data_IF_285921808595
#
_entry.id   IF_285921808595
#
_cell.length_a   1.000
_cell.length_b   1.000
_cell.length_c   1.000
_cell.angle_alpha   90.00
_cell.angle_beta   90.00
_cell.angle_gamma   90.00
#
_symmetry.space_group_name_H-M   'P 1'
#
loop_
_entity.id
_entity.type
_entity.pdbx_description
1 polymer ?
#
# COMPACT_ATOMS: atom_id res chain seq x y z
N UNK A 1 26.56 -27.80 -56.55
CA UNK A 1 25.48 -27.21 -55.48
C UNK A 1 25.37 -26.94 -54.48
N UNK A 2 25.75 -25.91 -54.41
CA UNK A 2 25.25 -25.02 -53.09
C UNK A 2 25.76 -25.11 -51.63
N UNK A 3 27.23 -25.07 -51.54
CA UNK A 3 27.32 -24.65 -50.69
C UNK A 3 27.71 -23.32 -49.94
N UNK A 4 28.54 -22.48 -50.73
CA UNK A 4 28.84 -21.22 -50.85
C UNK A 4 27.95 -20.21 -50.79
N UNK A 5 26.79 -20.32 -51.02
CA UNK A 5 25.95 -19.30 -50.68
C UNK A 5 25.21 -19.05 -49.30
N UNK A 6 25.56 -20.13 -48.05
CA UNK A 6 25.36 -20.15 -46.85
C UNK A 6 25.51 -19.23 -46.15
N UNK A 7 27.14 -18.99 -46.34
CA UNK A 7 27.99 -18.58 -45.13
C UNK A 7 27.24 -16.80 -45.52
N UNK A 8 27.36 -16.57 -46.75
CA UNK A 8 26.81 -14.76 -46.80
C UNK A 8 25.68 -14.67 -46.17
N UNK A 9 24.76 -15.32 -45.97
CA UNK A 9 23.31 -14.98 -45.93
C UNK A 9 23.20 -15.14 -44.02
N UNK A 10 24.55 -15.96 -43.46
CA UNK A 10 24.36 -15.67 -41.87
C UNK A 10 24.72 -14.60 -41.11
N UNK A 11 25.74 -14.28 -41.82
CA UNK A 11 26.63 -13.19 -41.50
C UNK A 11 25.27 -11.86 -41.38
N UNK A 12 24.58 -11.50 -42.68
CA UNK A 12 23.49 -10.64 -42.52
C UNK A 12 22.79 -11.03 -41.27
N UNK A 13 22.32 -11.90 -40.92
CA UNK A 13 21.11 -12.75 -39.28
C UNK A 13 21.51 -11.93 -38.80
N UNK A 14 22.98 -11.87 -38.13
CA UNK A 14 23.70 -11.37 -37.15
C UNK A 14 23.44 -9.78 -36.68
N UNK A 15 23.63 -9.14 -37.84
CA UNK A 15 23.72 -7.73 -37.34
C UNK A 15 22.57 -6.73 -37.42
N UNK A 16 21.55 -7.99 -37.32
CA UNK A 16 20.16 -7.17 -36.71
C UNK A 16 19.73 -7.03 -35.56
N UNK A 17 21.01 -7.56 -34.77
CA UNK A 17 20.39 -7.71 -33.38
C UNK A 17 21.38 -6.62 -32.29
N UNK A 18 21.91 -5.18 -33.43
CA UNK A 18 22.45 -4.43 -32.72
C UNK A 18 21.24 -3.09 -32.07
N UNK A 19 20.97 -3.58 -30.59
CA UNK A 19 19.95 -3.28 -30.44
C UNK A 19 19.26 -1.80 -30.49
N UNK A 20 17.97 -2.14 -30.51
CA UNK A 20 17.14 -1.21 -29.91
C UNK A 20 17.48 -0.78 -28.53
N UNK A 21 18.18 -0.21 -27.96
CA UNK A 21 17.93 0.63 -26.83
C UNK A 21 17.03 1.42 -26.62
N UNK A 22 16.05 0.83 -26.51
CA UNK A 22 14.62 2.08 -25.80
C UNK A 22 15.68 3.39 -24.83
N UNK A 23 15.44 4.63 -25.97
CA UNK A 23 16.02 5.51 -24.76
C UNK A 23 15.45 5.50 -23.30
N UNK A 24 15.72 4.97 -22.70
CA UNK A 24 15.32 4.77 -20.97
C UNK A 24 15.60 6.44 -21.08
N UNK A 25 14.19 6.95 -20.90
CA UNK A 25 13.80 8.62 -20.65
C UNK A 25 14.32 8.82 -18.84
N UNK A 26 15.17 8.56 -18.29
CA UNK A 26 14.96 8.53 -17.01
C UNK A 26 15.89 10.00 -16.62
N UNK A 27 14.77 11.36 -16.56
CA UNK A 27 14.89 12.22 -15.76
C UNK A 27 14.26 12.11 -14.55
N UNK A 28 15.06 12.20 -13.32
CA UNK A 28 14.94 11.95 -12.12
C UNK A 28 14.88 13.45 -11.74
N UNK A 29 13.09 14.15 -11.22
CA UNK A 29 12.85 15.22 -10.09
C UNK A 29 12.91 14.75 -9.18
N UNK A 30 13.40 15.93 -7.73
CA UNK A 30 13.04 16.13 -6.31
C UNK A 30 12.95 17.29 -6.12
N UNK A 31 11.47 17.76 -5.15
CA UNK A 31 10.70 16.49 -4.70
C UNK A 31 9.94 15.92 -5.89
N UNK A 32 9.22 15.20 -5.91
CA UNK A 32 8.10 15.08 -6.66
C UNK A 32 6.71 15.68 -6.12
N UNK A 33 6.79 16.09 -4.97
CA UNK A 33 5.23 17.01 -4.08
C UNK A 33 6.07 18.09 -3.83
N UNK A 34 6.04 19.49 -4.38
CA UNK A 34 5.74 20.36 -3.66
C UNK A 34 4.83 21.12 -2.77
N UNK A 35 5.25 21.24 -1.26
CA UNK A 35 4.14 21.66 -0.40
C UNK A 35 4.63 23.06 -0.01
N UNK A 36 3.76 23.96 -0.37
CA UNK A 36 4.14 25.79 -0.06
C UNK A 36 3.08 26.12 0.19
N UNK A 37 3.02 27.53 1.14
CA UNK A 37 1.76 28.04 1.82
C UNK A 37 2.96 29.60 1.72
N UNK A 38 1.83 30.37 1.29
CA UNK A 38 1.79 32.09 1.27
C UNK A 38 0.78 32.69 1.14
N UNK A 39 1.21 33.85 1.43
CA UNK A 39 0.11 35.52 1.97
C UNK A 39 -0.27 35.55 0.20
N UNK A 40 -1.48 36.71 0.54
CA UNK A 40 -1.27 37.05 -1.22
C UNK A 40 -0.40 38.33 -1.03
N UNK A 41 -0.28 38.33 -2.10
CA UNK A 41 1.06 38.87 -3.10
C UNK A 41 2.64 38.43 -2.72
N UNK A 42 2.63 37.77 -2.01
CA UNK A 42 3.92 37.35 -2.14
C UNK A 42 4.52 36.74 -3.28
N UNK A 43 5.70 37.00 -3.48
CA UNK A 43 6.92 35.79 -4.20
C UNK A 43 7.76 34.21 -3.45
N UNK A 44 7.00 33.73 -3.79
CA UNK A 44 7.93 32.21 -2.82
C UNK A 44 8.68 32.30 -4.12
N UNK A 45 9.99 31.33 -3.36
CA UNK A 45 11.28 31.06 -4.26
C UNK A 45 11.56 29.76 -3.84
N UNK A 46 12.32 29.05 -4.58
CA UNK A 46 12.66 27.81 -4.62
C UNK A 46 12.94 27.15 -5.79
N UNK A 47 14.37 25.62 -5.43
CA UNK A 47 14.71 25.27 -6.54
C UNK A 47 14.29 23.77 -6.07
N UNK A 48 13.89 23.12 -7.43
CA UNK A 48 13.79 21.65 -7.84
C UNK A 48 15.49 21.20 -8.09
N UNK A 49 15.39 19.76 -7.83
CA UNK A 49 16.77 19.02 -8.57
C UNK A 49 16.54 18.28 -9.96
N UNK A 50 17.27 18.42 -10.27
CA UNK A 50 16.79 17.50 -11.78
C UNK A 50 18.20 16.64 -11.56
N UNK A 51 17.67 15.58 -12.55
CA UNK A 51 19.13 14.67 -12.70
C UNK A 51 18.87 13.98 -13.81
N UNK A 52 19.49 14.05 -14.81
CA UNK A 52 19.39 13.06 -15.60
C UNK A 52 19.97 12.09 -16.20
N UNK A 53 19.92 11.00 -15.64
CA UNK A 53 19.98 9.46 -15.74
C UNK A 53 20.68 8.98 -16.84
N UNK A 54 20.36 9.74 -18.15
CA UNK A 54 21.29 8.77 -19.28
C UNK A 54 22.55 9.42 -19.21
N UNK A 55 23.17 8.51 -20.28
CA UNK A 55 24.84 8.66 -20.56
C UNK A 55 25.05 9.63 -22.29
N UNK A 56 23.67 10.54 -21.82
CA UNK A 56 24.12 11.34 -23.20
C UNK A 56 23.07 12.73 -22.63
N UNK A 57 23.89 13.82 -23.24
CA UNK A 57 23.27 15.78 -22.94
C UNK A 57 22.16 15.20 -23.78
N UNK A 58 20.88 16.07 -22.55
CA UNK A 58 19.54 15.92 -22.96
C UNK A 58 18.51 17.47 -22.48
N UNK A 59 17.89 17.96 -23.67
CA UNK A 59 17.58 19.40 -23.17
C UNK A 59 15.76 19.03 -22.71
N UNK A 60 15.92 19.56 -21.38
CA UNK A 60 14.37 19.51 -21.12
C UNK A 60 13.32 20.79 -21.07
N UNK A 61 12.25 20.99 -21.77
CA UNK A 61 11.51 22.16 -21.91
C UNK A 61 10.65 21.98 -20.83
N UNK A 62 10.12 23.02 -20.02
CA UNK A 62 9.14 23.15 -18.72
C UNK A 62 7.90 23.77 -19.36
N UNK A 63 6.82 22.98 -18.73
CA UNK A 63 5.51 23.29 -18.57
C UNK A 63 4.72 23.21 -17.50
N UNK A 64 3.98 23.70 -17.41
CA UNK A 64 2.92 24.15 -16.31
C UNK A 64 1.37 23.20 -16.87
N UNK A 65 0.83 22.56 -15.95
CA UNK A 65 -0.85 22.70 -15.90
C UNK A 65 -1.72 22.32 -14.51
N UNK A 66 -2.74 23.43 -14.16
CA UNK A 66 -3.46 22.75 -12.88
C UNK A 66 -3.73 21.24 -13.46
N UNK A 67 -4.07 20.94 -11.91
CA UNK A 67 -5.33 19.56 -12.01
C UNK A 67 -6.06 19.93 -10.80
N UNK A 68 -6.55 18.74 -11.30
CA UNK A 68 -8.02 18.60 -10.18
C UNK A 68 -7.54 16.89 -10.09
N UNK A 69 -8.92 16.45 -8.89
CA UNK A 69 -9.01 14.77 -8.87
C UNK A 69 -9.49 14.65 -9.64
N UNK A 70 -9.38 13.32 -10.72
CA UNK A 70 -9.77 12.18 -11.25
C UNK A 70 -10.80 11.67 -11.32
N UNK A 71 -10.82 10.90 -9.96
CA UNK A 71 -11.80 10.34 -9.13
C UNK A 71 -10.74 9.51 -7.83
N UNK A 72 -11.60 8.81 -7.17
CA UNK A 72 -11.43 8.17 -5.88
C UNK A 72 -9.80 8.16 -5.35
N UNK A 73 -8.96 8.07 -6.52
CA UNK A 73 -7.83 6.95 -6.59
C UNK A 73 -6.70 8.02 -5.97
N UNK A 74 -7.00 9.53 -5.85
CA UNK A 74 -5.95 10.24 -6.03
C UNK A 74 -5.09 11.10 -6.97
N UNK A 75 -5.48 9.85 -8.45
CA UNK A 75 -4.70 10.67 -9.20
C UNK A 75 -4.95 11.92 -9.87
N UNK A 76 -4.10 12.75 -10.33
CA UNK A 76 -4.20 13.91 -10.53
C UNK A 76 -5.03 14.23 -12.42
N UNK A 77 -6.03 14.74 -12.69
CA UNK A 77 -6.40 15.19 -14.07
C UNK A 77 -5.72 16.57 -14.33
N UNK A 78 -5.19 16.46 -15.18
CA UNK A 78 -4.20 17.84 -15.63
C UNK A 78 -5.21 18.88 -16.81
N UNK A 79 -5.49 20.18 -16.67
CA UNK A 79 -6.41 20.46 -17.34
C UNK A 79 -6.23 21.98 -17.95
N UNK A 80 -4.59 21.91 -18.33
CA UNK A 80 -4.04 22.81 -19.05
C UNK A 80 -3.55 24.07 -17.86
N UNK A 81 -2.45 25.27 -18.33
CA UNK A 81 -2.78 26.62 -17.95
C UNK A 81 -3.32 27.92 -18.36
N UNK A 82 -4.30 27.60 -18.85
CA UNK A 82 -5.38 29.44 -18.46
C UNK A 82 -5.56 30.13 -17.86
N UNK A 83 -5.35 29.23 -16.69
CA UNK A 83 -5.50 29.86 -15.23
C UNK A 83 -5.03 29.44 -14.02
N UNK A 84 -5.27 30.22 -12.72
CA UNK A 84 -4.82 29.46 -11.54
C UNK A 84 -3.49 29.27 -11.64
N UNK A 85 -2.89 28.41 -10.60
CA UNK A 85 -1.43 28.09 -9.70
C UNK A 85 -0.64 28.04 -10.84
N UNK A 86 -0.49 27.49 -12.43
CA UNK A 86 0.37 27.23 -13.48
C UNK A 86 0.55 28.50 -14.09
N UNK A 87 -0.16 29.70 -13.95
CA UNK A 87 -0.24 30.97 -14.36
C UNK A 87 0.94 31.50 -13.53
N UNK A 88 1.17 31.32 -12.50
CA UNK A 88 1.56 32.24 -11.15
C UNK A 88 3.54 31.64 -11.46
N UNK A 89 4.01 30.62 -11.91
CA UNK A 89 5.05 30.50 -12.25
C UNK A 89 5.88 31.17 -12.95
N UNK A 90 7.49 31.76 -12.02
CA UNK A 90 8.25 32.02 -13.07
C UNK A 90 9.43 30.93 -12.95
N UNK A 91 10.13 30.52 -14.21
CA UNK A 91 11.19 29.90 -14.13
C UNK A 91 11.85 30.09 -15.39
N UNK A 92 13.03 29.31 -15.97
CA UNK A 92 13.61 29.35 -17.38
C UNK A 92 12.76 28.54 -17.96
N UNK A 93 12.96 27.92 -19.37
CA UNK A 93 11.82 27.71 -20.51
C UNK A 93 12.03 26.05 -20.83
N UNK A 94 13.74 26.35 -20.80
CA UNK A 94 14.25 25.29 -20.50
C UNK A 94 15.82 24.92 -19.69
N UNK A 95 15.79 23.99 -19.87
CA UNK A 95 17.45 23.25 -19.35
C UNK A 95 18.21 22.14 -20.15
N UNK A 96 19.48 22.22 -19.96
CA UNK A 96 20.13 21.29 -20.91
C UNK A 96 21.39 20.51 -19.70
N UNK A 97 21.07 19.43 -19.73
CA UNK A 97 21.96 18.63 -18.92
C UNK A 97 22.72 17.21 -19.34
N UNK A 98 24.07 18.12 -19.03
CA UNK A 98 24.80 16.66 -19.47
C UNK A 98 24.61 14.98 -18.78
N UNK A 99 24.94 14.23 -19.19
CA UNK A 99 25.05 13.25 -19.14
C UNK A 99 25.41 12.98 -17.34
N UNK A 100 24.63 12.45 -16.48
CA UNK A 100 24.68 12.33 -15.28
C UNK A 100 25.13 13.19 -14.62
N UNK A 101 24.39 14.51 -15.23
CA UNK A 101 24.32 15.67 -14.50
C UNK A 101 23.55 15.85 -13.07
N UNK A 102 23.71 16.64 -12.29
CA UNK A 102 22.46 17.12 -11.28
C UNK A 102 22.68 18.62 -11.34
N UNK A 103 21.74 19.25 -11.60
CA UNK A 103 21.16 20.60 -11.05
C UNK A 103 20.39 21.01 -10.26
N UNK A 104 20.19 22.07 -9.94
CA UNK A 104 19.15 22.51 -8.52
C UNK A 104 18.56 23.76 -9.98
N UNK A 105 17.44 23.65 -10.29
CA UNK A 105 16.54 24.46 -10.40
C UNK A 105 15.60 25.45 -10.54
N UNK A 106 15.90 26.83 -10.64
CA UNK A 106 15.32 27.52 -10.01
C UNK A 106 13.53 27.97 -10.12
N UNK A 107 12.95 28.19 -9.45
CA UNK A 107 11.62 28.46 -9.84
C UNK A 107 10.95 29.49 -8.61
N UNK A 108 10.15 30.60 -9.14
CA UNK A 108 9.04 31.37 -8.30
C UNK A 108 7.31 31.51 -8.38
N UNK A 109 7.05 31.40 -7.34
CA UNK A 109 5.76 31.60 -7.48
C UNK A 109 5.14 33.19 -6.86
N UNK A 110 4.69 33.53 -8.09
CA UNK A 110 3.58 35.00 -7.92
C UNK A 110 2.57 34.71 -7.32
N UNK A 111 2.23 35.04 -5.66
CA UNK A 111 0.98 34.93 -5.64
C UNK A 111 -0.02 36.12 -6.29
N UNK A 112 -1.10 36.54 -6.68
CA UNK A 112 -1.79 37.54 -7.08
C UNK A 112 -2.28 38.09 -5.57
N UNK A 113 -2.89 39.21 -5.42
CA UNK A 113 -2.61 40.29 -4.82
C UNK A 113 -4.57 40.25 -4.00
N UNK A 114 -5.13 39.72 -5.45
CA UNK A 114 -6.62 39.62 -5.28
C UNK A 114 -7.25 38.14 -5.21
N UNK A 115 -6.42 37.27 -5.00
CA UNK A 115 -6.79 35.70 -4.68
C UNK A 115 -7.51 35.63 -3.41
N UNK A 116 -8.18 34.81 -3.63
CA UNK A 116 -9.00 33.98 -2.25
C UNK A 116 -8.28 32.85 -1.93
N UNK A 117 -8.27 32.73 -0.48
CA UNK A 117 -7.23 32.02 0.55
C UNK A 117 -8.61 30.51 0.13
N UNK A 118 -7.49 29.25 0.33
CA UNK A 118 -7.83 28.19 -0.22
C UNK A 118 -6.12 27.45 -1.22
N UNK A 119 -6.30 26.17 -1.19
CA UNK A 119 -5.85 25.30 -1.95
C UNK A 119 -5.63 25.32 -3.52
N UNK A 120 -4.32 25.98 -3.70
CA UNK A 120 -4.24 25.77 -5.42
C UNK A 120 -3.28 24.71 -5.93
N UNK A 121 -3.64 24.22 -6.89
CA UNK A 121 -2.56 22.65 -7.61
C UNK A 121 -2.35 23.25 -8.93
N UNK A 122 -1.31 22.84 -9.07
CA UNK A 122 -0.64 22.65 -10.72
C UNK A 122 0.76 21.71 -10.37
N UNK A 123 1.07 21.22 -11.97
CA UNK A 123 2.30 20.43 -12.34
C UNK A 123 3.42 21.27 -12.92
N UNK A 124 4.40 21.19 -12.77
CA UNK A 124 5.43 21.63 -13.65
C UNK A 124 6.10 20.66 -14.22
N UNK A 125 6.26 20.58 -15.30
CA UNK A 125 6.39 19.05 -16.03
C UNK A 125 7.61 19.91 -17.00
N UNK A 126 8.58 18.43 -16.80
CA UNK A 126 9.91 18.83 -17.56
C UNK A 126 9.46 17.36 -18.97
N UNK A 127 9.76 17.64 -20.09
CA UNK A 127 9.62 16.80 -21.44
C UNK A 127 10.60 17.52 -22.00
N UNK A 128 11.22 16.36 -22.98
CA UNK A 128 12.26 16.04 -24.66
C UNK A 128 12.15 16.54 -25.46
N UNK A 129 10.53 17.29 -25.95
CA UNK A 129 9.66 17.76 -26.55
C UNK A 129 9.51 19.46 -26.27
N UNK A 130 9.59 20.66 -26.85
CA UNK A 130 8.99 21.93 -26.71
C UNK A 130 7.36 21.78 -26.53
N UNK A 131 6.88 22.18 -25.40
CA UNK A 131 5.26 22.54 -25.14
C UNK A 131 4.62 22.75 -26.80
N UNK A 132 3.47 22.04 -27.24
CA UNK A 132 2.87 22.50 -28.34
C UNK A 132 1.98 22.95 -28.11
N UNK A 133 1.34 24.63 -28.72
CA UNK A 133 0.00 25.31 -28.59
C UNK A 133 -1.36 24.41 -28.68
N UNK A 134 -1.38 23.45 -29.16
CA UNK A 134 -2.29 22.80 -29.80
C UNK A 134 -3.03 21.48 -29.07
N UNK A 135 -2.74 21.65 -27.66
CA UNK A 135 -3.01 20.68 -26.84
C UNK A 135 -3.31 18.82 -27.12
N UNK A 136 -2.65 18.82 -28.12
CA UNK A 136 -1.83 17.62 -28.55
C UNK A 136 -0.93 16.79 -27.39
N UNK A 137 -1.33 16.43 -26.93
CA UNK A 137 0.19 15.79 -25.72
C UNK A 137 0.91 14.60 -26.86
N UNK A 138 2.22 15.44 -26.86
CA UNK A 138 3.29 15.15 -27.34
C UNK A 138 3.64 13.63 -26.85
N UNK A 139 3.92 12.65 -27.55
CA UNK A 139 4.41 11.04 -27.24
C UNK A 139 5.64 11.40 -26.79
N UNK A 140 6.32 11.81 -26.38
CA UNK A 140 7.39 12.16 -25.08
C UNK A 140 7.08 11.93 -23.33
N UNK A 141 7.77 11.20 -23.32
CA UNK A 141 7.62 11.10 -21.56
C UNK A 141 8.13 12.26 -21.14
N UNK A 142 7.10 13.00 -20.66
CA UNK A 142 6.97 14.01 -19.49
C UNK A 142 7.47 13.79 -17.81
N UNK A 143 7.97 14.16 -17.16
CA UNK A 143 8.18 14.27 -15.45
C UNK A 143 7.54 15.01 -15.00
N UNK A 144 6.72 15.25 -13.71
CA UNK A 144 5.96 16.14 -13.51
C UNK A 144 6.58 16.38 -11.64
N UNK A 145 6.65 17.35 -11.54
CA UNK A 145 6.58 18.09 -10.24
C UNK A 145 4.94 18.54 -9.33
N UNK A 146 3.96 17.59 -8.71
CA UNK A 146 2.74 18.48 -8.32
C UNK A 146 3.17 19.44 -6.88
N UNK A 147 2.78 20.26 -7.45
CA UNK A 147 2.55 21.55 -5.97
C UNK A 147 1.49 21.87 -5.91
N UNK A 148 1.41 21.89 -4.36
CA UNK A 148 0.00 22.06 -3.68
C UNK A 148 0.48 23.35 -2.71
N UNK A 149 -0.06 24.84 -3.25
CA UNK A 149 -0.17 25.45 -2.90
C UNK A 149 -1.32 26.20 -1.76
N UNK A 150 -0.93 26.58 -0.57
CA UNK A 150 -1.82 26.79 -0.06
C UNK A 150 -1.94 28.23 0.18
N UNK A 151 -2.76 29.44 -0.21
CA UNK A 151 -2.83 30.79 0.14
C UNK A 151 -3.42 30.91 1.48
N UNK A 152 -3.00 31.73 2.34
CA UNK A 152 -3.37 32.03 3.68
C UNK A 152 -4.40 32.77 3.50
N UNK A 153 -5.37 32.44 4.80
CA UNK A 153 -6.56 33.24 5.21
C UNK A 153 -7.72 32.53 5.88
N UNK A 154 -8.77 32.72 5.81
CA UNK A 154 -9.74 32.13 6.62
C UNK A 154 -10.21 31.01 5.21
N UNK A 155 -9.96 29.58 5.41
CA UNK A 155 -10.42 28.71 4.50
C UNK A 155 -11.12 27.78 5.77
N UNK A 156 -12.80 27.51 4.50
CA UNK A 156 -13.40 26.61 5.44
C UNK A 156 -12.85 25.16 5.50
N UNK A 157 -12.96 24.43 6.64
CA UNK A 157 -12.87 22.72 6.82
C UNK A 157 -14.24 22.38 7.06
N UNK A 158 -14.69 21.19 5.97
CA UNK A 158 -15.68 20.04 6.20
C UNK A 158 -15.08 19.14 5.42
N UNK A 159 -15.46 18.22 5.86
CA UNK A 159 -15.79 16.73 5.23
C UNK A 159 -15.23 15.21 6.56
N UNK A 160 -15.22 14.37 5.66
CA UNK A 160 -15.42 13.59 7.22
C UNK A 160 -15.54 11.93 5.94
N UNK A 161 -15.63 11.15 6.98
CA UNK A 161 -15.62 9.30 6.50
C UNK A 161 -16.87 9.48 5.63
N UNK A 162 -17.12 8.72 4.48
CA UNK A 162 -18.03 8.78 3.81
C UNK A 162 -18.59 7.22 4.34
N UNK A 163 -17.39 6.33 4.45
CA UNK A 163 -17.47 4.89 4.36
C UNK A 163 -16.49 4.44 4.60
N UNK A 164 -16.90 3.27 5.22
CA UNK A 164 -15.72 2.14 6.24
C UNK A 164 -15.84 1.33 6.36
N UNK A 165 -15.13 0.13 6.20
CA UNK A 165 -15.19 -1.09 6.50
C UNK A 165 -13.94 -2.05 5.69
N UNK A 166 -14.30 -3.93 6.19
CA UNK A 166 -13.19 -4.19 5.35
C UNK A 166 -13.25 -4.55 4.06
N UNK A 167 -12.24 -4.71 3.65
CA UNK A 167 -12.34 -4.63 1.66
C UNK A 167 -12.97 -5.58 0.92
N UNK A 168 -13.83 -5.34 0.29
CA UNK A 168 -15.34 -6.29 0.01
C UNK A 168 -16.29 -6.74 1.09
N UNK A 169 -16.21 -5.72 2.02
CA UNK A 169 -17.08 -6.27 3.25
C UNK A 169 -17.27 -7.71 3.56
N UNK A 170 -15.77 -8.10 3.47
CA UNK A 170 -15.05 -9.46 4.02
C UNK A 170 -15.42 -9.37 5.69
N UNK A 171 -15.80 -10.06 5.85
CA UNK A 171 -16.23 -10.29 7.20
C UNK A 171 -15.57 -11.95 8.18
N UNK A 172 -14.72 -12.56 7.14
CA UNK A 172 -14.16 -13.77 8.02
C UNK A 172 -13.17 -13.51 7.57
N UNK A 173 -11.89 -14.11 8.34
CA UNK A 173 -10.29 -14.29 7.78
C UNK A 173 -10.27 -15.62 8.81
N UNK A 174 -9.29 -16.45 7.57
CA UNK A 174 -8.71 -18.07 8.57
C UNK A 174 -7.02 -17.01 9.44
N UNK A 175 -6.54 -16.38 8.34
CA UNK A 175 -5.41 -15.53 9.16
C UNK A 175 -5.47 -14.48 8.59
N UNK A 176 -4.87 -13.33 8.98
CA UNK A 176 -4.46 -11.94 8.34
C UNK A 176 -3.06 -12.02 7.31
N UNK A 177 -3.48 -10.73 6.38
CA UNK A 177 -3.69 -9.77 6.38
C UNK A 177 -5.02 -9.60 6.21
N UNK A 178 -5.62 -8.73 7.28
CA UNK A 178 -6.86 -7.68 7.02
C UNK A 178 -6.92 -6.31 6.13
N UNK A 179 -7.27 -6.35 5.49
CA UNK A 179 -6.97 -5.35 4.64
C UNK A 179 -8.42 -4.53 4.66
N UNK A 180 -8.89 -2.88 5.26
CA UNK A 180 -9.55 -2.44 5.45
C UNK A 180 -9.84 -0.89 4.29
N UNK A 181 -10.80 -0.60 4.20
CA UNK A 181 -11.56 0.09 2.95
C UNK A 181 -12.63 1.84 4.01
N UNK A 182 -11.41 2.53 3.55
CA UNK A 182 -12.74 3.94 3.77
C UNK A 182 -12.42 4.72 2.90
N UNK A 183 -13.55 5.45 2.69
CA UNK A 183 -13.46 6.79 2.04
C UNK A 183 -13.82 8.17 3.06
N UNK A 184 -12.68 9.05 2.39
CA UNK A 184 -12.77 10.39 2.64
C UNK A 184 -13.46 11.23 2.24
N UNK A 185 -14.14 12.37 2.32
CA UNK A 185 -14.56 13.62 1.81
C UNK A 185 -13.50 14.86 2.30
N UNK A 186 -13.63 15.57 1.41
CA UNK A 186 -13.12 17.21 1.74
C UNK A 186 -13.91 18.18 0.72
N UNK A 187 -14.63 18.85 1.75
CA UNK A 187 -16.03 19.69 1.41
C UNK A 187 -15.01 21.17 1.62
N UNK A 188 -13.86 21.07 2.22
CA UNK A 188 -13.06 22.46 2.66
C UNK A 188 -12.43 23.09 1.23
N UNK A 189 -12.14 24.24 1.56
CA UNK A 189 -11.24 25.13 1.06
C UNK A 189 -10.05 24.75 0.53
N UNK A 190 -9.38 24.09 1.37
CA UNK A 190 -7.93 23.39 1.01
C UNK A 190 -7.77 21.91 0.90
N UNK A 191 -6.79 21.36 0.61
CA UNK A 191 -6.06 20.08 0.77
C UNK A 191 -6.39 19.55 1.99
N UNK A 192 -6.28 18.29 2.47
CA UNK A 192 -6.58 17.74 4.16
C UNK A 192 -5.54 16.33 3.84
N UNK A 193 -4.62 16.24 4.78
CA UNK A 193 -4.03 14.85 4.88
C UNK A 193 -4.95 13.85 6.20
N UNK A 194 -5.42 13.01 6.14
CA UNK A 194 -6.04 12.19 6.86
C UNK A 194 -4.89 11.68 8.06
N UNK A 195 -5.31 11.90 9.11
CA UNK A 195 -4.36 11.37 10.30
C UNK A 195 -4.67 10.51 11.46
N UNK A 196 -4.40 9.61 11.94
CA UNK A 196 -4.88 8.80 12.88
C UNK A 196 -4.26 7.77 12.90
N UNK A 197 -5.56 6.91 13.46
CA UNK A 197 -5.05 5.36 13.82
C UNK A 197 -6.53 4.58 13.78
N UNK A 198 -6.19 3.09 12.89
CA UNK A 198 -7.28 1.93 13.17
C UNK A 198 -6.66 1.72 14.50
N UNK A 199 -7.76 1.02 15.45
CA UNK A 199 -7.35 0.74 17.06
C UNK A 199 -8.32 -0.78 16.27
N UNK A 200 -7.53 -1.63 16.64
CA UNK A 200 -8.05 -3.49 16.64
C UNK A 200 -7.89 -4.05 17.80
N UNK A 201 -9.26 -4.06 18.27
CA UNK A 201 -9.65 -5.01 19.40
C UNK A 201 -10.35 -6.09 19.26
N UNK A 202 -9.77 -7.31 20.19
CA UNK A 202 -10.88 -8.47 20.28
C UNK A 202 -11.49 -8.61 21.35
N UNK A 203 -12.72 -9.55 20.72
CA UNK A 203 -13.53 -10.09 22.54
C UNK A 203 -13.33 -9.56 23.90
N UNK A 204 -11.79 -9.64 24.33
CA UNK A 204 -11.57 -8.90 25.61
C UNK A 204 -11.21 -7.84 26.17
N UNK A 205 -11.81 -7.13 25.08
CA UNK A 205 -11.58 -5.49 24.76
C UNK A 205 -10.19 -5.09 25.36
N UNK A 206 -8.84 -6.08 24.44
CA UNK A 206 -7.50 -5.65 24.39
C UNK A 206 -7.17 -5.33 23.06
N UNK A 207 -6.24 -4.17 22.86
CA UNK A 207 -6.04 -3.57 21.52
C UNK A 207 -4.72 -4.94 20.91
N UNK A 208 -4.85 -5.49 20.38
CA UNK A 208 -4.30 -6.04 19.35
C UNK A 208 -3.22 -5.91 18.16
N UNK A 209 -3.38 -4.66 17.68
CA UNK A 209 -2.98 -3.75 16.91
C UNK A 209 -3.36 -2.64 16.61
N UNK A 210 -2.50 -1.54 16.09
CA UNK A 210 -2.57 -0.49 15.80
C UNK A 210 -2.00 0.04 14.24
N UNK A 211 -3.43 0.31 13.17
CA UNK A 211 -2.84 0.42 11.87
C UNK A 211 -2.63 2.17 11.34
N UNK A 212 -2.28 2.33 10.69
CA UNK A 212 -2.32 4.03 9.80
C UNK A 212 -2.81 4.50 8.81
N UNK A 213 -4.31 5.18 9.39
CA UNK A 213 -4.95 5.23 8.60
C UNK A 213 -4.78 6.39 7.10
N UNK A 214 -3.33 6.50 7.05
CA UNK A 214 -2.89 6.95 5.52
C UNK A 214 -1.55 6.97 5.90
N UNK A 215 -0.72 5.63 5.76
CA UNK A 215 0.62 5.25 5.74
C UNK A 215 1.38 6.38 4.58
N UNK A 216 0.83 6.50 3.38
CA UNK A 216 1.83 6.81 2.12
C UNK A 216 1.13 8.35 2.19
N UNK A 217 0.53 9.09 3.45
CA UNK A 217 0.37 10.69 3.68
C UNK A 217 -0.12 11.03 2.72
N UNK A 218 -1.24 10.29 1.90
CA UNK A 218 -1.87 10.84 0.46
C UNK A 218 -3.26 11.91 1.18
N UNK A 219 -3.24 13.13 0.34
CA UNK A 219 -3.71 14.17 -0.03
C UNK A 219 -5.63 13.38 -0.73
N UNK A 220 -5.98 14.47 -0.12
CA UNK A 220 -7.45 14.82 -0.79
C UNK A 220 -7.83 16.03 -0.78
N UNK A 221 -8.21 16.53 -2.08
CA UNK A 221 -8.33 17.97 -2.70
C UNK A 221 -9.71 18.44 -2.32
N UNK A 222 -9.94 19.34 -2.19
CA UNK A 222 -11.34 20.13 -2.29
C UNK A 222 -12.22 19.51 -3.16
N UNK A 223 -13.41 19.70 -2.68
CA UNK A 223 -14.13 19.27 -3.52
C UNK A 223 -14.46 17.82 -3.81
N UNK A 224 -13.61 16.95 -3.25
CA UNK A 224 -13.20 15.44 -3.65
C UNK A 224 -13.51 14.13 -2.60
N UNK A 225 -13.70 13.30 -2.86
CA UNK A 225 -13.15 12.30 -1.50
C UNK A 225 -11.75 11.03 -2.37
N UNK A 226 -11.74 10.31 -1.68
CA UNK A 226 -10.22 9.60 -1.72
C UNK A 226 -11.04 8.45 -0.62
N UNK A 227 -9.98 6.94 -1.26
CA UNK A 227 -10.38 6.28 -1.50
C UNK A 227 -8.67 5.59 -0.67
N UNK A 228 -8.72 5.29 0.60
CA UNK A 228 -7.65 4.67 1.38
C UNK A 228 -8.00 3.05 1.96
N UNK A 229 -6.86 2.30 2.07
CA UNK A 229 -7.13 0.82 2.38
C UNK A 229 -5.60 0.75 3.07
N UNK A 230 -5.51 0.72 4.43
CA UNK A 230 -4.97 0.38 5.20
C UNK A 230 -4.90 -1.26 5.82
N UNK A 231 -3.83 -1.44 6.17
CA UNK A 231 -3.42 -3.25 6.10
C UNK A 231 -3.29 -3.66 7.22
N UNK A 232 -3.81 -4.42 8.47
CA UNK A 232 -3.65 -5.25 9.27
C UNK A 232 -2.46 -6.00 8.73
N UNK A 233 -1.27 -6.38 8.44
CA UNK A 233 -0.67 -7.81 7.98
C UNK A 233 -0.48 -8.39 8.78
N UNK A 234 0.03 -8.29 10.36
CA UNK A 234 0.12 -9.18 11.90
C UNK A 234 1.57 -9.67 11.51
N UNK A 235 2.37 -9.25 10.74
CA UNK A 235 3.63 -9.94 10.53
C UNK A 235 3.54 -10.76 9.52
N UNK A 236 2.59 -10.73 8.44
CA UNK A 236 2.56 -11.64 6.95
C UNK A 236 2.49 -10.66 6.04
N UNK A 237 3.24 -11.63 5.32
CA UNK A 237 3.62 -10.91 4.01
C UNK A 237 3.28 -11.37 2.87
N UNK A 238 2.38 -12.83 2.79
CA UNK A 238 2.25 -13.71 1.28
C UNK A 238 0.84 -14.11 1.63
N UNK A 239 0.09 -13.63 0.58
CA UNK A 239 -1.49 -14.04 0.30
C UNK A 239 -1.54 -15.52 0.27
N UNK A 240 -0.32 -15.95 -0.52
CA UNK A 240 -0.29 -17.71 -0.90
C UNK A 240 0.04 -18.63 0.07
N UNK A 241 -0.26 -18.61 1.08
CA UNK A 241 0.01 -19.53 1.53
C UNK A 241 -0.22 -20.95 2.28
N UNK A 242 0.37 -22.42 1.36
CA UNK A 242 0.02 -23.85 2.02
C UNK A 242 -1.06 -23.76 3.06
N UNK A 243 -1.59 -24.97 3.12
CA UNK A 243 -2.40 -25.45 4.15
C UNK A 243 -1.70 -25.52 5.27
N UNK A 244 -0.21 -25.91 5.25
CA UNK A 244 0.41 -26.29 6.48
C UNK A 244 1.60 -25.06 6.97
N UNK A 245 1.98 -23.99 5.80
CA UNK A 245 2.22 -22.79 5.83
C UNK A 245 1.24 -21.96 6.83
N UNK A 246 -0.27 -21.87 6.41
CA UNK A 246 -1.61 -21.55 7.56
C UNK A 246 -1.20 -21.83 8.55
N UNK A 247 -1.48 -23.30 9.07
CA UNK A 247 -0.81 -23.93 10.35
C UNK A 247 0.04 -23.24 10.92
N UNK A 248 1.21 -23.34 10.37
CA UNK A 248 2.29 -22.52 11.51
C UNK A 248 2.03 -21.22 11.22
N UNK A 249 1.62 -19.95 10.25
CA UNK A 249 1.00 -19.06 10.41
C UNK A 249 0.16 -18.65 11.78
N UNK A 250 -0.62 -19.38 11.92
CA UNK A 250 -1.58 -19.25 13.09
C UNK A 250 -1.32 -19.80 14.64
N UNK A 251 -0.42 -20.98 14.45
CA UNK A 251 0.69 -21.29 15.56
C UNK A 251 1.25 -20.24 15.87
N UNK A 252 2.22 -19.45 15.20
CA UNK A 252 3.38 -18.29 15.50
C UNK A 252 2.42 -17.22 15.85
N UNK A 253 0.97 -16.23 15.43
CA UNK A 253 0.67 -15.32 15.78
C UNK A 253 -0.74 -15.90 15.82
N UNK A 254 -1.20 -16.34 16.78
CA UNK A 254 -2.29 -17.29 17.03
C UNK A 254 -3.92 -15.73 17.35
N UNK A 255 -4.70 -15.68 16.51
CA UNK A 255 -5.77 -14.79 16.77
C UNK A 255 -7.16 -15.23 16.37
N UNK A 256 -8.18 -15.12 17.15
CA UNK A 256 -8.95 -16.11 17.12
C UNK A 256 -10.07 -15.15 17.86
N UNK A 257 -11.92 -15.62 17.22
CA UNK A 257 -12.83 -14.69 17.60
C UNK A 257 -13.15 -13.49 17.23
N UNK A 258 -13.99 -12.70 17.53
CA UNK A 258 -14.67 -11.41 16.84
C UNK A 258 -13.50 -10.09 16.97
N UNK A 259 -13.43 -9.28 16.51
CA UNK A 259 -12.39 -8.00 16.47
C UNK A 259 -13.55 -6.98 15.77
N UNK A 260 -12.98 -5.62 16.93
CA UNK A 260 -13.85 -4.51 16.24
C UNK A 260 -12.20 -3.57 15.75
N UNK A 261 -12.72 -3.18 14.80
CA UNK A 261 -11.75 -2.17 14.37
C UNK A 261 -12.33 -0.51 14.49
N UNK A 262 -11.60 0.02 15.23
CA UNK A 262 -12.41 1.73 15.61
C UNK A 262 -11.44 2.56 14.88
N UNK A 263 -11.75 3.12 14.02
CA UNK A 263 -11.05 3.78 12.38
C UNK A 263 -11.49 5.54 13.85
N UNK A 264 -10.15 6.22 14.40
CA UNK A 264 -10.43 7.74 14.78
C UNK A 264 -9.63 8.57 13.43
N UNK A 265 -9.97 9.33 12.63
CA UNK A 265 -9.87 9.84 11.62
C UNK A 265 -9.58 11.44 12.23
N UNK A 266 -8.61 12.41 11.94
CA UNK A 266 -8.25 13.54 12.07
C UNK A 266 -8.04 14.15 11.24
N UNK A 267 -8.40 15.45 10.81
CA UNK A 267 -7.81 16.37 9.45
C UNK A 267 -8.05 17.90 9.64
N UNK A 268 -7.28 18.75 8.93
CA UNK A 268 -7.35 19.82 8.58
C UNK A 268 -6.29 20.60 10.15
N UNK A 269 -6.62 21.87 10.04
CA UNK A 269 -5.73 22.75 10.21
C UNK A 269 -6.56 23.01 11.82
N UNK A 270 -7.86 23.15 11.76
CA UNK A 270 -9.14 22.91 12.91
C UNK A 270 -9.25 21.90 13.97
N UNK A 271 -8.38 20.40 13.32
CA UNK A 271 -8.47 19.31 14.16
C UNK A 271 -9.62 18.49 14.01
N UNK A 272 -10.81 18.81 12.83
CA UNK A 272 -11.74 18.38 12.33
C UNK A 272 -11.01 16.69 12.61
N UNK A 273 -12.65 16.06 13.03
CA UNK A 273 -12.36 14.30 13.67
C UNK A 273 -13.52 13.90 13.05
N UNK A 274 -13.75 12.64 12.94
CA UNK A 274 -14.40 11.83 12.31
C UNK A 274 -14.06 10.57 13.05
N UNK A 275 -14.87 9.61 13.40
CA UNK A 275 -14.87 8.25 13.88
C UNK A 275 -16.03 7.11 13.25
N UNK A 276 -15.27 6.01 12.60
CA UNK A 276 -16.12 5.38 12.22
C UNK A 276 -15.76 3.72 13.08
N UNK A 277 -16.27 2.46 13.02
CA UNK A 277 -16.46 0.99 13.50
C UNK A 277 -16.73 0.46 12.54
N UNK A 278 -15.85 -0.72 12.20
CA UNK A 278 -16.21 -2.12 11.71
C UNK A 278 -15.87 -3.42 12.61
N UNK A 279 -16.41 -4.28 12.37
CA UNK A 279 -16.37 -5.87 12.91
C UNK A 279 -15.92 -6.89 11.41
N UNK A 280 -15.22 -7.84 12.51
CA UNK A 280 -14.93 -9.06 11.36
C UNK A 280 -14.24 -10.28 12.39
N UNK A 281 -14.03 -11.28 12.06
CA UNK A 281 -13.84 -12.56 12.93
C UNK A 281 -12.80 -13.63 12.16
N UNK A 282 -11.60 -13.89 13.07
CA UNK A 282 -10.57 -14.87 12.30
C UNK A 282 -11.12 -15.73 13.25
N UNK A 283 -10.94 -17.04 12.86
CA UNK A 283 -11.07 -18.58 13.00
C UNK A 283 -9.68 -19.15 12.15
N UNK A 284 -8.93 -19.45 12.74
CA UNK A 284 -7.78 -20.55 12.54
C UNK A 284 -7.58 -22.05 12.31
N UNK A 285 -8.78 -22.28 11.40
CA UNK A 285 -9.38 -23.11 10.99
C UNK A 285 -8.74 -24.93 10.77
N UNK A 286 -7.62 -24.33 10.15
CA UNK A 286 -6.66 -25.27 9.61
C UNK A 286 -5.91 -25.89 10.89
N UNK A 287 -5.64 -24.56 11.52
CA UNK A 287 -4.99 -25.03 13.02
C UNK A 287 -5.87 -25.94 14.24
N UNK A 288 -7.07 -25.12 13.98
CA UNK A 288 -7.95 -26.04 14.84
C UNK A 288 -8.13 -27.68 14.22
N UNK A 289 -8.84 -27.65 12.73
CA UNK A 289 -8.60 -29.23 12.22
C UNK A 289 -7.91 -30.13 12.94
N UNK A 290 -6.33 -29.46 12.51
CA UNK A 290 -5.13 -30.58 12.76
C UNK A 290 -5.13 -30.70 14.37
N UNK A 291 -5.34 -29.94 15.42
CA UNK A 291 -5.80 -30.26 16.54
C UNK A 291 -6.78 -31.34 17.08
N UNK A 292 -7.99 -31.03 16.56
CA UNK A 292 -9.07 -32.08 16.20
C UNK A 292 -8.66 -33.32 16.28
N UNK A 293 -8.02 -33.64 15.00
CA UNK A 293 -7.73 -35.30 14.24
C UNK A 293 -6.45 -35.65 15.24
N UNK A 294 -5.64 -35.14 15.68
CA UNK A 294 -4.49 -35.41 16.49
C UNK A 294 -4.99 -35.53 18.21
N UNK A 295 -6.20 -35.31 18.56
CA UNK A 295 -6.59 -35.44 19.73
C UNK A 295 -7.71 -36.52 19.63
N UNK A 296 -8.38 -36.52 18.39
CA UNK A 296 -8.95 -37.33 18.14
C UNK A 296 -8.17 -39.10 18.11
N UNK A 297 -7.07 -39.20 17.73
CA UNK A 297 -5.91 -40.12 17.06
C UNK A 297 -5.08 -40.39 18.84
N UNK A 298 -5.45 -39.56 19.36
CA UNK A 298 -4.64 -39.26 20.92
C UNK A 298 -5.65 -40.43 21.54
N UNK A 299 -6.96 -40.31 21.43
CA UNK A 299 -8.08 -40.97 22.43
C UNK A 299 -8.07 -41.95 21.87
N UNK A 300 -7.98 -42.27 20.65
CA UNK A 300 -7.77 -43.89 20.37
C UNK A 300 -6.73 -44.38 20.47
N UNK A 301 -5.66 -44.26 20.37
CA UNK A 301 -4.32 -44.66 20.96
C UNK A 301 -4.84 -45.04 22.63
N UNK A 302 -4.99 -44.13 23.56
CA UNK A 302 -4.69 -44.33 25.09
C UNK A 302 -6.24 -45.38 25.43
N UNK A 303 -7.23 -45.71 24.29
CA UNK A 303 -8.33 -46.59 24.57
C UNK A 303 -7.80 -47.86 24.31
N UNK A 304 -7.35 -47.89 23.47
CA UNK A 304 -7.06 -49.37 22.75
C UNK A 304 -5.50 -50.06 23.28
N UNK A 305 -5.04 -48.79 23.92
CA UNK A 305 -3.68 -49.32 25.14
C UNK A 305 -4.12 -49.59 26.36
N UNK A 306 -4.95 -48.88 26.63
CA UNK A 306 -5.48 -49.34 27.82
C UNK A 306 -6.61 -50.62 28.07
N UNK A 307 -6.45 -50.84 26.94
CA UNK A 307 -7.81 -52.20 26.92
C UNK A 307 -6.81 -53.51 26.60
N UNK A 308 -5.56 -53.10 25.61
CA UNK A 308 -4.10 -53.64 25.94
C UNK A 308 -3.75 -54.03 27.44
N UNK A 309 -3.74 -53.25 27.84
CA UNK A 309 -2.89 -52.88 29.18
C UNK A 309 -3.80 -54.20 30.34
N UNK A 310 -5.00 -53.69 29.93
CA UNK A 310 -6.16 -54.49 31.33
C UNK A 310 -5.83 -55.73 30.93
N UNK A 311 -5.90 -56.50 29.90
CA UNK A 311 -5.87 -57.80 28.85
C UNK A 311 -4.68 -58.45 29.26
N UNK A 312 -3.80 -57.78 29.49
CA UNK A 312 -2.14 -58.19 29.84
C UNK A 312 -2.21 -58.50 31.39
N UNK A 313 -2.40 -57.16 32.34
CA UNK A 313 -2.74 -57.48 33.95
C UNK A 313 -3.47 -59.03 33.94
N UNK A 314 -5.07 -59.14 33.63
CA UNK A 314 -5.92 -60.11 33.58
C UNK A 314 -5.16 -61.49 33.78
N UNK A 315 -3.94 -61.73 32.26
CA UNK A 315 -3.93 -62.69 32.19
C UNK A 315 -2.86 -62.97 33.25
N UNK A 316 -1.91 -61.68 33.59
CA UNK A 316 -0.57 -62.22 34.58
C UNK A 316 -1.26 -62.51 36.17
N UNK A 317 -2.89 -62.14 36.16
CA UNK A 317 -3.79 -62.89 37.04
C UNK A 317 -3.80 -64.32 37.45
N UNK A 318 -4.80 -64.38 36.19
CA UNK A 318 -5.11 -65.47 35.61
C UNK A 318 -4.16 -66.41 35.96
N UNK A 319 -3.28 -66.28 35.35
CA UNK A 319 -1.66 -67.17 35.46
C UNK A 319 -1.43 -67.54 37.12
N UNK A 320 -0.98 -66.09 37.52
CA UNK A 320 -0.57 -66.27 39.43
C UNK A 320 -1.79 -67.32 40.21
N UNK A 321 -3.09 -66.85 39.78
CA UNK A 321 -3.76 -67.69 40.45
C UNK A 321 -3.90 -69.26 40.24
N UNK A 322 -3.73 -69.33 39.02
CA UNK A 322 -3.21 -71.10 38.81
C UNK A 322 -2.03 -71.09 38.99
N UNK A 323 -0.95 -71.04 39.39
CA UNK A 323 0.22 -71.61 39.82
C UNK A 323 -0.15 -71.53 41.72
N UNK A 324 -1.18 -70.52 42.07
CA UNK A 324 -1.59 -71.13 43.68
C UNK A 324 -2.11 -72.65 44.02
N UNK A 325 -3.23 -72.39 42.62
CA UNK A 325 -4.48 -73.39 42.75
C UNK A 325 -3.35 -75.17 42.42
N UNK A 326 -2.35 -74.94 41.62
CA UNK A 326 -0.92 -75.73 41.62
C UNK A 326 -0.30 -76.63 42.49
N UNK A 327 0.24 -75.18 43.46
CA UNK A 327 1.28 -75.25 44.71
C UNK A 327 0.30 -75.81 45.45
N UNK A 328 -1.06 -75.32 45.92
CA UNK A 328 -2.35 -76.11 46.85
C UNK A 328 -2.04 -77.53 46.66
N UNK A 329 -2.45 -77.82 45.32
CA UNK A 329 -2.80 -79.09 44.90
C UNK A 329 -1.76 -80.40 45.60
N UNK A 330 0.22 -79.58 45.06
CA UNK A 330 1.11 -80.35 45.43
C UNK A 330 1.53 -80.57 46.99
N UNK A 331 0.64 -79.71 48.12
CA UNK A 331 0.32 -80.18 49.52
C UNK A 331 0.00 -80.70 50.20
N UNK A 332 -1.28 -80.98 49.22
CA UNK A 332 -2.31 -81.74 49.66
C UNK A 332 -1.91 -83.55 49.37
N UNK A 333 -1.22 -83.56 48.77
CA UNK A 333 -0.58 -85.08 49.02
C UNK A 333 0.54 -85.11 49.64
#
# INVERSE_FOLDING_TARGET
>A
MNIRKNIFSITLALFALLGFSASTQALTVSPAILEVDGDPGVILSGEVTLFNETDIEQTYYVSFENFEPSDDTGTPNFIGAESGLATWYTTGDAITLQAKERVLFPYSISIPTDVEAGGYFAAMFFGTEPPQDDGNIAIGGRIGILTLLRVNGDIPESGGIIGYGTKDDQFFYDVPPVEFAYRMSNDGGDRVVPRGIIEITNIFGATVAEVDVNEVKGNVLPGSARKFAPVWTAGYTDDALSFFGKVRAQLENFHFGYYTADAEISWGFTNQSSSESTSFIIIPWQLLILLFFGLALLSIIISTSGTAYKNKVLRDFEEMKRREEEDNQETEE
#
